data_IF_464656054208
#
_entry.id   IF_464656054208
#
_cell.length_a   1.000
_cell.length_b   1.000
_cell.length_c   1.000
_cell.angle_alpha   90.00
_cell.angle_beta   90.00
_cell.angle_gamma   90.00
#
_symmetry.space_group_name_H-M   'P 1'
#
loop_
_entity.id
_entity.type
_entity.pdbx_description
1 polymer ?
#
# COMPACT_ATOMS: atom_id res chain seq x y z
N UNK A 1 -26.97 56.04 24.04
CA UNK A 1 -26.78 54.84 23.60
C UNK A 1 -27.73 54.09 23.64
N UNK A 2 -28.79 54.12 22.77
CA UNK A 2 -29.50 52.65 22.82
C UNK A 2 -30.20 53.11 21.36
N UNK A 3 -30.04 51.65 20.90
CA UNK A 3 -30.78 50.97 19.91
C UNK A 3 -29.46 49.78 19.11
N UNK A 4 -29.76 48.79 19.26
CA UNK A 4 -28.74 47.97 18.70
C UNK A 4 -29.27 46.21 19.26
N UNK A 5 -30.38 45.99 19.54
CA UNK A 5 -30.37 44.70 20.47
C UNK A 5 -32.32 44.42 20.78
N UNK A 6 -32.99 44.20 19.38
CA UNK A 6 -34.23 43.84 18.68
C UNK A 6 -34.49 43.20 17.38
N UNK A 7 -33.51 42.42 17.22
CA UNK A 7 -34.14 41.31 15.69
C UNK A 7 -33.67 40.29 16.68
N UNK A 8 -34.93 39.51 17.53
CA UNK A 8 -35.21 38.30 17.69
C UNK A 8 -36.54 38.19 16.73
N UNK A 9 -36.21 37.44 15.42
CA UNK A 9 -37.05 36.82 14.89
C UNK A 9 -38.67 36.39 15.95
N UNK A 10 -39.88 36.83 15.58
CA UNK A 10 -40.88 36.16 16.04
C UNK A 10 -40.80 34.56 15.65
N UNK A 11 -41.26 34.19 16.67
CA UNK A 11 -41.77 32.67 16.86
C UNK A 11 -42.37 31.78 15.51
N UNK A 12 -42.90 32.35 14.85
CA UNK A 12 -43.89 32.74 13.99
C UNK A 12 -42.95 32.77 12.49
N UNK A 13 -41.84 34.05 12.70
CA UNK A 13 -41.11 33.98 11.39
C UNK A 13 -40.45 32.68 11.78
N UNK A 14 -39.86 32.65 12.52
CA UNK A 14 -38.36 31.23 12.67
C UNK A 14 -39.15 30.30 12.11
N UNK A 15 -40.64 29.74 12.55
CA UNK A 15 -41.29 28.58 12.28
C UNK A 15 -41.42 28.04 10.55
N UNK A 16 -41.64 29.62 10.24
CA UNK A 16 -41.75 30.07 8.65
C UNK A 16 -40.63 29.44 8.21
N UNK A 17 -39.60 30.03 7.98
CA UNK A 17 -38.10 30.39 7.32
C UNK A 17 -37.67 28.47 7.80
N UNK A 18 -37.94 28.01 8.84
CA UNK A 18 -37.73 26.09 9.00
C UNK A 18 -38.51 25.53 8.19
N UNK A 19 -39.75 25.68 8.35
CA UNK A 19 -40.66 25.07 7.15
C UNK A 19 -40.25 25.44 5.92
N UNK A 20 -39.75 26.44 5.22
CA UNK A 20 -39.82 27.17 4.05
C UNK A 20 -38.23 26.15 3.76
N UNK A 21 -36.82 26.03 5.19
CA UNK A 21 -35.82 25.46 4.81
C UNK A 21 -36.04 24.15 4.37
N UNK A 22 -37.03 23.22 4.99
CA UNK A 22 -37.46 21.99 5.36
C UNK A 22 -38.03 21.47 3.60
N UNK A 23 -38.57 22.64 3.12
CA UNK A 23 -39.52 22.33 1.56
C UNK A 23 -38.15 22.77 0.80
N UNK A 24 -37.40 23.14 0.62
CA UNK A 24 -36.03 23.61 0.02
C UNK A 24 -35.36 22.27 -0.28
N UNK A 25 -35.13 21.96 1.35
CA UNK A 25 -34.24 20.70 1.50
C UNK A 25 -34.67 19.48 0.73
N UNK A 26 -35.83 19.11 0.66
CA UNK A 26 -36.81 17.92 0.26
C UNK A 26 -36.93 18.07 -0.93
N UNK A 27 -36.66 19.68 -1.38
CA UNK A 27 -36.78 19.44 -3.43
C UNK A 27 -35.51 19.31 -3.78
N UNK A 28 -34.27 20.00 -2.94
CA UNK A 28 -33.13 19.67 -3.20
C UNK A 28 -32.90 18.09 -3.01
N UNK A 29 -33.53 17.38 -2.40
CA UNK A 29 -32.70 15.58 -1.94
C UNK A 29 -33.42 15.10 -3.19
N UNK A 30 -34.80 15.47 -3.65
CA UNK A 30 -35.47 14.89 -4.62
C UNK A 30 -34.54 15.12 -5.76
N UNK A 31 -34.06 15.95 -6.22
CA UNK A 31 -33.59 16.48 -7.38
C UNK A 31 -32.10 16.05 -7.76
N UNK A 32 -31.23 15.67 -6.66
CA UNK A 32 -30.16 15.20 -6.02
C UNK A 32 -30.35 13.45 -5.83
N UNK A 33 -31.15 12.96 -6.01
CA UNK A 33 -31.65 11.24 -5.65
C UNK A 33 -32.21 10.92 -6.71
N UNK A 34 -32.38 11.87 -7.82
CA UNK A 34 -33.02 10.81 -9.24
C UNK A 34 -31.90 11.87 -10.22
N UNK A 35 -30.52 12.36 -9.74
CA UNK A 35 -29.33 12.57 -10.90
C UNK A 35 -28.07 11.85 -9.88
N UNK A 36 -28.03 10.63 -10.04
CA UNK A 36 -26.87 10.24 -9.03
C UNK A 36 -25.63 10.30 -9.31
N UNK A 37 -25.43 11.78 -9.73
CA UNK A 37 -23.65 12.26 -10.18
C UNK A 37 -23.26 13.33 -8.70
N UNK A 38 -24.03 13.52 -7.84
CA UNK A 38 -22.99 13.63 -6.80
C UNK A 38 -23.71 13.40 -5.66
N UNK A 39 -22.66 12.47 -4.94
CA UNK A 39 -22.48 11.95 -3.75
C UNK A 39 -22.48 12.56 -2.43
N UNK A 40 -21.33 13.51 -3.08
CA UNK A 40 -21.18 14.31 -1.68
C UNK A 40 -22.19 15.56 -1.65
N UNK A 41 -22.96 16.22 -2.36
CA UNK A 41 -23.87 16.94 -2.13
C UNK A 41 -25.24 15.80 -1.76
N UNK A 42 -25.77 14.47 -2.12
CA UNK A 42 -26.39 13.84 -1.49
C UNK A 42 -26.50 13.42 0.03
N UNK A 43 -25.05 13.25 0.21
CA UNK A 43 -24.39 13.38 1.57
C UNK A 43 -24.59 14.86 2.59
N UNK A 44 -24.33 15.57 1.64
CA UNK A 44 -24.50 17.37 2.88
C UNK A 44 -25.67 17.54 2.61
N UNK A 45 -26.65 16.94 1.30
CA UNK A 45 -28.00 17.13 2.04
C UNK A 45 -28.99 16.31 2.96
N UNK A 46 -28.30 15.38 3.12
CA UNK A 46 -29.25 14.19 3.77
C UNK A 46 -28.30 14.14 5.82
N UNK A 47 -27.27 14.85 5.61
CA UNK A 47 -26.73 15.71 6.66
C UNK A 47 -27.35 16.40 7.35
N UNK A 48 -27.33 18.01 6.69
CA UNK A 48 -28.21 18.97 6.85
C UNK A 48 -29.67 18.77 7.32
N UNK A 49 -30.33 17.60 6.67
CA UNK A 49 -31.79 16.88 7.27
C UNK A 49 -31.54 16.60 8.34
N UNK A 50 -30.88 15.78 8.64
CA UNK A 50 -31.31 15.25 9.74
C UNK A 50 -30.42 16.25 10.86
N UNK A 51 -29.52 17.08 10.60
CA UNK A 51 -29.38 17.77 11.89
C UNK A 51 -30.84 18.92 11.95
N UNK A 52 -31.44 19.12 10.65
CA UNK A 52 -33.15 19.85 10.99
C UNK A 52 -33.67 19.30 11.80
N UNK A 53 -33.84 17.79 11.57
CA UNK A 53 -35.24 16.61 11.79
C UNK A 53 -34.15 17.02 13.91
N UNK A 54 -32.70 17.06 14.34
CA UNK A 54 -32.53 16.77 15.73
C UNK A 54 -32.50 18.35 16.14
N UNK A 55 -32.47 19.64 15.68
CA UNK A 55 -32.48 20.85 16.11
C UNK A 55 -34.07 20.97 16.27
N UNK A 56 -35.18 20.86 15.42
CA UNK A 56 -36.59 20.56 15.78
C UNK A 56 -37.05 19.54 16.88
N UNK A 57 -36.78 18.83 17.01
CA UNK A 57 -36.65 17.78 18.12
C UNK A 57 -36.49 18.83 19.25
N UNK A 58 -35.42 19.34 19.51
CA UNK A 58 -35.13 20.01 21.18
C UNK A 58 -35.76 21.30 21.18
N UNK A 59 -36.10 21.93 20.21
CA UNK A 59 -37.05 22.94 20.13
C UNK A 59 -38.37 22.54 20.93
N UNK A 60 -38.45 21.41 20.25
CA UNK A 60 -40.49 20.76 20.50
C UNK A 60 -40.05 20.65 22.25
N UNK A 61 -38.92 19.59 22.82
CA UNK A 61 -38.84 18.87 23.84
C UNK A 61 -38.32 20.51 24.87
N UNK A 62 -38.14 21.52 24.51
CA UNK A 62 -37.85 22.67 25.52
C UNK A 62 -39.23 23.50 25.66
N UNK A 63 -40.19 22.66 24.75
CA UNK A 63 -41.63 23.84 24.60
C UNK A 63 -42.58 23.00 25.30
N UNK A 64 -42.65 21.42 25.22
CA UNK A 64 -43.19 20.88 25.33
C UNK A 64 -43.73 20.27 27.37
N UNK A 65 -44.86 20.83 27.47
CA UNK A 65 -45.59 20.24 28.81
C UNK A 65 -45.97 18.90 29.26
N UNK A 66 -45.90 18.28 27.76
CA UNK A 66 -46.28 16.88 28.00
C UNK A 66 -45.37 15.95 27.72
N UNK A 67 -44.94 15.19 28.96
CA UNK A 67 -44.07 13.87 29.00
C UNK A 67 -43.97 13.06 27.74
N UNK A 68 -45.42 12.65 27.43
CA UNK A 68 -45.30 11.81 25.95
C UNK A 68 -44.82 12.48 25.04
N UNK A 69 -45.18 13.43 24.65
CA UNK A 69 -44.47 14.02 23.78
C UNK A 69 -42.98 14.75 23.40
N UNK A 70 -42.61 14.70 24.63
CA UNK A 70 -40.88 14.80 24.86
C UNK A 70 -40.44 13.58 24.85
N UNK A 71 -41.02 12.08 24.85
CA UNK A 71 -40.59 11.18 24.93
C UNK A 71 -40.62 10.66 23.49
N UNK A 72 -41.13 11.42 22.75
CA UNK A 72 -41.77 11.29 21.09
C UNK A 72 -40.35 11.98 20.45
N UNK A 73 -40.35 13.21 20.78
CA UNK A 73 -39.31 14.47 20.12
C UNK A 73 -37.83 13.59 20.33
N UNK A 74 -37.70 13.10 21.81
CA UNK A 74 -36.20 12.68 22.49
C UNK A 74 -35.79 11.36 21.25
N UNK A 75 -36.67 10.43 21.14
CA UNK A 75 -36.70 9.31 20.32
C UNK A 75 -36.38 9.84 18.66
N UNK A 76 -36.76 10.73 18.58
CA UNK A 76 -36.70 10.74 16.69
C UNK A 76 -35.38 11.80 16.64
N UNK A 77 -35.14 12.97 17.80
CA UNK A 77 -33.55 13.56 17.78
C UNK A 77 -32.70 12.45 17.90
N UNK A 78 -32.63 11.04 18.60
CA UNK A 78 -31.54 10.13 19.00
C UNK A 78 -31.64 9.94 17.55
N UNK A 79 -32.82 8.85 16.67
CA UNK A 79 -32.98 8.60 15.34
C UNK A 79 -31.67 9.50 14.08
N UNK A 80 -32.32 10.67 14.67
CA UNK A 80 -31.42 11.91 13.49
C UNK A 80 -29.91 12.01 13.86
N UNK A 81 -29.82 11.65 15.38
CA UNK A 81 -28.63 11.96 15.47
C UNK A 81 -27.73 10.46 14.80
N UNK A 82 -28.62 9.12 14.66
CA UNK A 82 -27.88 7.92 13.89
C UNK A 82 -27.48 7.67 12.92
N UNK A 83 -28.80 9.00 12.31
CA UNK A 83 -28.49 9.13 10.69
C UNK A 83 -27.10 10.19 10.45
N UNK A 84 -27.18 11.05 11.20
CA UNK A 84 -26.12 11.73 11.08
C UNK A 84 -24.46 11.32 10.91
N UNK A 85 -24.52 10.11 12.78
CA UNK A 85 -23.42 9.33 12.57
C UNK A 85 -23.35 8.11 11.64
N UNK A 86 -24.40 7.93 10.68
CA UNK A 86 -24.42 7.15 9.60
C UNK A 86 -23.58 7.63 8.25
N UNK A 87 -24.07 8.88 7.94
CA UNK A 87 -23.58 9.63 6.85
C UNK A 87 -22.11 10.05 7.17
N UNK A 88 -22.16 10.44 8.30
CA UNK A 88 -20.38 10.79 8.67
C UNK A 88 -19.44 8.95 8.46
N UNK A 89 -19.96 8.06 8.87
CA UNK A 89 -19.21 7.22 8.49
C UNK A 89 -19.05 6.74 7.55
N UNK A 90 -19.81 6.76 6.78
CA UNK A 90 -19.89 6.76 4.66
C UNK A 90 -19.50 7.75 4.17
N UNK A 91 -18.69 8.91 4.94
CA UNK A 91 -18.03 10.13 4.06
C UNK A 91 -16.38 9.92 4.79
N UNK A 92 -16.08 8.87 5.45
CA UNK A 92 -14.77 9.10 6.02
C UNK A 92 -14.38 7.73 5.14
N UNK A 93 -12.90 7.97 4.69
CA UNK A 93 -12.27 6.92 4.39
C UNK A 93 -11.60 6.22 5.40
N UNK A 94 -11.44 4.79 5.81
CA UNK A 94 -11.41 3.71 6.23
C UNK A 94 -12.44 3.46 7.43
N UNK A 95 -13.58 3.42 7.05
CA UNK A 95 -15.30 3.07 7.53
C UNK A 95 -15.51 3.84 9.05
N UNK A 96 -14.39 5.40 9.44
CA UNK A 96 -14.75 6.02 10.41
C UNK A 96 -13.79 5.39 11.32
N UNK A 97 -12.62 4.89 11.04
CA UNK A 97 -11.74 4.82 12.38
C UNK A 97 -10.46 5.08 11.94
N UNK A 98 -10.23 5.93 13.54
CA UNK A 98 -8.86 6.90 13.44
C UNK A 98 -7.85 5.98 12.85
N UNK A 99 -6.53 6.22 12.11
CA UNK A 99 -5.31 5.62 12.21
C UNK A 99 -4.81 6.19 13.66
N UNK A 100 -3.49 4.63 14.12
CA UNK A 100 -3.25 4.82 14.99
C UNK A 100 -1.76 5.74 15.00
N UNK A 101 -1.64 6.88 15.55
CA UNK A 101 -0.43 7.92 15.36
C UNK A 101 0.44 6.81 15.66
N UNK A 102 0.96 6.44 17.08
CA UNK A 102 1.81 6.22 17.17
C UNK A 102 2.30 5.01 16.46
N UNK A 103 1.61 4.20 16.33
CA UNK A 103 2.04 2.68 14.98
C UNK A 103 2.08 3.13 13.65
N UNK A 104 1.55 3.81 12.96
CA UNK A 104 2.38 4.57 12.21
C UNK A 104 4.13 5.24 12.04
N UNK A 105 3.76 6.30 13.26
CA UNK A 105 5.45 6.97 13.35
C UNK A 105 6.29 5.85 13.92
N UNK A 106 6.33 4.62 14.30
CA UNK A 106 7.30 3.84 14.54
C UNK A 106 7.72 2.97 13.08
N UNK A 107 6.52 3.02 12.69
CA UNK A 107 7.19 2.14 11.62
C UNK A 107 7.86 3.21 10.11
N UNK A 108 7.43 4.76 10.41
CA UNK A 108 7.90 5.41 9.49
C UNK A 108 9.48 6.03 9.78
N UNK A 109 9.22 5.88 11.35
CA UNK A 109 10.83 5.54 11.51
C UNK A 109 11.99 4.83 11.27
N UNK A 110 10.93 3.66 11.51
CA UNK A 110 11.64 2.09 11.14
C UNK A 110 12.16 2.35 9.07
N UNK A 111 11.17 2.66 8.46
CA UNK A 111 11.03 3.15 6.99
C UNK A 111 12.40 4.25 6.54
N UNK A 112 12.64 5.18 7.34
CA UNK A 112 13.65 5.72 7.64
C UNK A 112 15.00 5.24 7.72
N UNK A 113 14.77 4.67 8.56
CA UNK A 113 16.60 3.87 9.03
C UNK A 113 16.89 2.95 7.85
N UNK A 114 16.20 2.32 7.50
CA UNK A 114 16.48 1.60 6.23
C UNK A 114 16.73 2.07 4.88
N UNK A 115 15.76 3.38 4.47
CA UNK A 115 16.19 3.61 3.76
C UNK A 115 17.58 4.36 3.57
N UNK A 116 17.69 4.73 4.77
CA UNK A 116 19.03 5.70 5.14
C UNK A 116 20.38 4.00 5.23
N UNK A 117 20.11 3.20 6.01
CA UNK A 117 21.21 1.79 5.58
C UNK A 117 20.94 1.69 4.10
N UNK A 118 20.23 1.30 3.47
CA UNK A 118 19.83 0.75 2.14
C UNK A 118 20.86 1.59 1.09
N UNK A 119 20.29 2.96 0.88
CA UNK A 119 21.26 4.01 0.18
C UNK A 119 22.89 3.96 0.33
N UNK A 120 23.31 3.85 1.80
CA UNK A 120 24.41 3.98 2.19
C UNK A 120 25.45 2.55 1.71
N UNK A 121 24.66 1.79 2.31
CA UNK A 121 24.90 -0.03 2.29
C UNK A 121 25.22 -0.58 0.67
N UNK A 122 24.09 0.25 0.14
CA UNK A 122 24.30 0.02 -1.46
C UNK A 122 24.99 0.60 -2.37
N UNK A 123 25.17 1.84 -2.43
CA UNK A 123 26.42 2.86 -2.49
C UNK A 123 28.05 2.06 -1.89
N UNK A 124 27.99 1.71 -1.05
CA UNK A 124 29.25 1.11 -0.65
C UNK A 124 29.96 0.22 -0.83
N UNK A 125 29.09 -1.13 -1.48
CA UNK A 125 28.92 -2.24 -1.69
C UNK A 125 29.09 -2.39 -3.25
N UNK A 126 29.06 -1.12 -3.89
CA UNK A 126 28.62 -1.35 -5.22
C UNK A 126 27.15 -2.06 -5.86
N UNK A 127 26.20 -2.30 -5.06
CA UNK A 127 25.18 -3.13 -5.34
C UNK A 127 24.00 -1.98 -6.19
N UNK A 128 24.81 -1.39 -6.62
CA UNK A 128 23.64 -0.36 -6.99
C UNK A 128 22.31 -0.79 -7.54
N UNK A 129 21.84 -1.41 -8.15
CA UNK A 129 20.86 -2.13 -8.60
C UNK A 129 19.78 -2.35 -7.81
N UNK A 130 20.28 -3.26 -6.83
CA UNK A 130 19.23 -3.72 -5.65
C UNK A 130 19.08 -2.89 -4.75
N UNK A 131 20.57 -1.53 -4.78
CA UNK A 131 19.87 -0.46 -3.53
C UNK A 131 19.09 0.69 -3.69
N UNK A 132 19.28 0.88 -5.44
CA UNK A 132 17.80 1.87 -5.93
C UNK A 132 16.43 1.02 -5.66
N UNK A 133 16.68 -0.09 -6.00
CA UNK A 133 15.50 -0.52 -6.22
C UNK A 133 14.40 -0.60 -4.88
N UNK A 134 15.12 -0.88 -3.92
CA UNK A 134 14.99 -0.80 -2.55
C UNK A 134 14.87 0.39 -1.77
N UNK A 135 15.76 1.16 -2.16
CA UNK A 135 15.33 2.54 -2.16
C UNK A 135 14.21 3.12 -2.39
N UNK A 136 13.87 3.08 -3.74
CA UNK A 136 12.41 3.37 -4.54
C UNK A 136 10.85 2.69 -3.53
N UNK A 137 11.33 1.39 -3.31
CA UNK A 137 10.46 0.93 -2.30
C UNK A 137 9.89 1.00 -0.84
N UNK A 138 11.26 1.65 -0.21
CA UNK A 138 11.21 1.99 0.78
C UNK A 138 10.79 3.91 0.80
N UNK A 139 11.03 4.19 0.32
CA UNK A 139 10.40 5.67 -0.33
C UNK A 139 9.13 5.66 -0.62
N UNK A 140 8.49 4.90 -1.06
CA UNK A 140 6.71 4.42 -1.45
C UNK A 140 5.66 4.24 -0.25
N UNK A 141 6.95 3.39 0.48
CA UNK A 141 6.51 3.05 2.13
C UNK A 141 6.36 4.16 3.43
N UNK A 142 7.36 4.72 3.04
CA UNK A 142 7.63 5.98 3.62
C UNK A 142 6.21 7.18 3.55
N UNK A 143 6.08 7.20 2.19
CA UNK A 143 4.85 7.92 1.86
C UNK A 143 3.53 7.46 1.37
N UNK A 144 3.64 6.31 2.10
CA UNK A 144 2.37 5.22 3.08
C UNK A 144 2.08 5.79 4.18
N UNK A 145 2.75 5.60 5.07
CA UNK A 145 2.59 5.70 6.36
C UNK A 145 3.02 7.32 6.67
N UNK A 146 3.29 8.36 6.01
CA UNK A 146 3.16 9.59 6.13
C UNK A 146 1.72 10.53 5.70
N UNK A 147 1.19 9.55 4.46
CA UNK A 147 0.02 9.49 4.01
C UNK A 147 -1.33 9.18 4.97
N UNK A 148 -0.96 7.81 5.50
CA UNK A 148 -2.03 7.65 6.68
C UNK A 148 -1.42 7.97 7.78
N UNK A 149 -0.93 8.83 8.48
CA UNK A 149 -0.46 9.21 9.73
C UNK A 149 -1.21 10.99 9.33
N UNK A 150 -1.41 11.31 8.73
CA UNK A 150 -2.15 12.54 8.32
C UNK A 150 -3.72 12.50 8.07
N UNK A 151 -4.03 11.66 7.45
CA UNK A 151 -5.28 10.88 7.42
C UNK A 151 -5.93 10.78 8.92
N UNK A 152 -5.30 10.94 10.25
CA UNK A 152 -5.79 10.77 11.30
C UNK A 152 -6.71 11.87 11.19
N UNK A 153 -6.47 12.96 11.13
CA UNK A 153 -6.66 13.83 11.29
C UNK A 153 -8.15 14.99 9.77
N UNK A 154 -7.73 14.45 9.21
CA UNK A 154 -8.57 14.63 7.55
C UNK A 154 -9.05 13.66 7.12
N UNK A 155 -9.56 12.72 7.99
CA UNK A 155 -10.45 11.36 7.07
C UNK A 155 -11.27 11.17 6.39
N UNK A 156 -11.50 12.36 5.69
CA UNK A 156 -12.19 12.82 4.68
C UNK A 156 -11.85 13.07 3.31
N UNK A 157 -9.82 13.53 3.38
CA UNK A 157 -8.89 13.71 2.12
C UNK A 157 -8.96 12.25 1.37
N UNK A 158 -9.55 12.29 0.30
CA UNK A 158 -9.13 11.39 -0.71
C UNK A 158 -7.95 11.45 -1.39
N UNK A 159 -7.04 12.56 -1.33
CA UNK A 159 -5.78 12.91 -1.80
C UNK A 159 -4.84 12.01 -1.06
N UNK A 160 -4.88 12.12 0.45
CA UNK A 160 -4.22 11.41 1.37
C UNK A 160 -4.71 9.84 1.28
N UNK A 161 -5.69 9.58 1.29
CA UNK A 161 -6.08 7.85 1.11
C UNK A 161 -5.62 7.58 -0.06
N UNK A 162 -5.38 7.73 -1.29
CA UNK A 162 -4.81 7.76 -2.60
C UNK A 162 -3.37 7.40 -2.21
N UNK A 163 -2.99 8.55 -1.52
CA UNK A 163 -1.42 8.45 -1.46
C UNK A 163 -0.88 7.23 -0.70
N UNK A 164 -1.24 6.81 0.06
CA UNK A 164 -1.50 5.78 1.21
C UNK A 164 -1.59 4.48 0.34
N UNK A 165 -3.22 4.10 -0.13
CA UNK A 165 -3.54 3.08 -0.72
C UNK A 165 -2.26 3.41 -1.75
N UNK A 166 -1.78 3.44 -2.72
CA UNK A 166 -1.04 3.66 -3.97
C UNK A 166 0.36 3.60 -3.25
N UNK A 167 1.14 4.13 -2.04
CA UNK A 167 2.46 4.21 -1.72
C UNK A 167 2.26 2.64 -1.61
N UNK A 168 1.73 2.10 -0.23
CA UNK A 168 1.88 0.82 0.23
C UNK A 168 1.32 -0.03 -0.81
N UNK A 169 0.78 -0.10 -1.92
CA UNK A 169 0.56 -1.15 -3.15
C UNK A 169 1.86 -1.46 -4.11
N UNK A 170 2.29 0.04 -4.05
CA UNK A 170 3.30 -0.02 -5.32
C UNK A 170 4.64 -0.72 -4.73
N UNK A 171 4.85 -0.22 -3.42
CA UNK A 171 6.39 -0.34 -2.98
C UNK A 171 6.60 -1.97 -2.86
N UNK A 172 5.78 -3.05 -2.76
CA UNK A 172 6.20 -3.94 -2.94
C UNK A 172 7.09 -4.76 -4.64
N UNK A 173 6.35 -3.91 -5.36
CA UNK A 173 6.80 -4.08 -6.70
C UNK A 173 8.15 -3.99 -6.74
N UNK A 174 8.67 -2.64 -6.50
CA UNK A 174 10.12 -2.07 -6.40
C UNK A 174 10.55 -3.04 -5.61
N UNK A 175 10.96 -3.54 -4.35
CA UNK A 175 11.53 -4.05 -3.54
C UNK A 175 11.57 -5.79 -4.33
N UNK A 176 10.87 -6.43 -4.98
CA UNK A 176 10.55 -7.53 -6.11
C UNK A 176 11.71 -7.25 -6.87
N UNK A 177 11.30 -6.24 -7.49
CA UNK A 177 12.23 -6.40 -8.56
C UNK A 177 14.10 -6.08 -7.92
N UNK A 178 14.20 -5.67 -7.13
CA UNK A 178 15.83 -5.50 -6.43
C UNK A 178 15.51 -7.52 -5.76
N UNK A 179 14.71 -8.30 -5.55
CA UNK A 179 15.04 -9.60 -5.31
C UNK A 179 15.02 -10.23 -6.23
N UNK A 180 14.76 -10.06 -7.73
CA UNK A 180 14.57 -10.78 -9.01
C UNK A 180 15.87 -10.33 -9.52
N UNK A 181 16.79 -9.55 -9.92
CA UNK A 181 18.20 -9.19 -9.61
C UNK A 181 18.81 -10.42 -8.87
N UNK A 182 18.62 -9.98 -7.65
CA UNK A 182 19.38 -11.11 -6.18
C UNK A 182 19.62 -12.46 -7.05
N UNK A 183 17.99 -12.57 -7.58
CA UNK A 183 17.99 -14.38 -7.82
C UNK A 183 18.84 -14.31 -9.36
N UNK A 184 18.89 -13.77 -10.48
CA UNK A 184 19.72 -13.67 -11.37
C UNK A 184 21.50 -13.79 -11.07
N UNK A 185 21.40 -13.18 -10.06
CA UNK A 185 22.82 -13.19 -9.47
C UNK A 185 23.68 -13.95 -8.76
N UNK A 186 22.43 -14.42 -8.18
CA UNK A 186 22.95 -16.31 -7.40
C UNK A 186 23.06 -17.39 -8.43
N UNK A 187 22.22 -17.13 -9.57
CA UNK A 187 22.03 -17.96 -10.36
C UNK A 187 23.26 -18.14 -11.23
N UNK A 188 23.88 -17.30 -11.58
CA UNK A 188 25.11 -17.08 -12.09
C UNK A 188 26.17 -17.40 -11.40
N UNK A 189 26.09 -17.39 -10.27
CA UNK A 189 27.16 -17.51 -9.15
C UNK A 189 27.30 -19.38 -9.10
N UNK A 190 26.25 -19.97 -9.17
CA UNK A 190 25.71 -20.68 -8.67
C UNK A 190 26.17 -22.02 -9.83
N UNK A 191 25.19 -21.82 -10.62
CA UNK A 191 25.19 -22.57 -12.32
C UNK A 191 23.99 -22.28 -12.92
N UNK A 192 24.28 -21.51 -13.63
CA UNK A 192 22.98 -21.13 -14.67
C UNK A 192 21.97 -22.03 -15.38
N UNK A 193 22.85 -23.49 -15.32
CA UNK A 193 22.10 -24.43 -15.97
C UNK A 193 21.27 -25.42 -14.99
N UNK A 194 21.49 -24.82 -14.02
CA UNK A 194 20.33 -25.38 -13.07
C UNK A 194 19.17 -24.59 -12.87
N UNK A 195 18.89 -23.24 -13.58
CA UNK A 195 17.63 -22.54 -13.77
C UNK A 195 16.42 -22.91 -15.09
N UNK A 196 15.42 -22.45 -14.48
CA UNK A 196 14.66 -22.92 -15.85
C UNK A 196 14.66 -21.70 -16.98
N UNK A 197 15.43 -20.40 -16.64
CA UNK A 197 15.50 -19.64 -17.51
C UNK A 197 16.97 -18.93 -17.32
N UNK A 198 17.34 -18.49 -18.59
CA UNK A 198 18.33 -17.45 -18.30
C UNK A 198 18.00 -16.92 -17.71
N UNK A 199 19.31 -16.47 -16.37
CA UNK A 199 19.38 -15.19 -15.46
C UNK A 199 18.76 -13.86 -15.74
N UNK A 200 18.96 -13.14 -17.06
CA UNK A 200 18.65 -12.14 -17.82
C UNK A 200 17.27 -12.15 -17.77
N UNK A 201 16.50 -13.20 -17.77
CA UNK A 201 15.13 -13.70 -18.14
C UNK A 201 14.43 -13.85 -17.10
N UNK A 202 15.14 -13.83 -15.86
CA UNK A 202 14.36 -13.80 -14.76
C UNK A 202 13.78 -11.79 -14.42
N UNK A 203 14.96 -11.29 -14.30
CA UNK A 203 14.61 -10.22 -14.50
C UNK A 203 13.59 -9.26 -14.95
N UNK A 204 13.73 -9.87 -16.57
CA UNK A 204 12.69 -8.90 -17.81
C UNK A 204 11.25 -9.37 -17.44
N UNK A 205 11.04 -10.74 -17.60
CA UNK A 205 9.62 -11.11 -17.49
C UNK A 205 9.28 -10.94 -16.08
N UNK A 206 10.04 -10.84 -14.78
CA UNK A 206 9.51 -10.72 -13.82
C UNK A 206 8.67 -8.86 -13.56
N UNK A 207 9.88 -8.57 -13.70
CA UNK A 207 9.93 -6.99 -13.38
C UNK A 207 8.66 -6.26 -14.69
N UNK A 208 8.76 -7.22 -15.91
CA UNK A 208 7.90 -6.69 -16.88
C UNK A 208 6.37 -6.43 -16.31
N UNK A 209 6.42 -8.29 -15.71
CA UNK A 209 5.04 -8.43 -15.00
C UNK A 209 4.56 -7.58 -14.34
N UNK A 210 5.54 -6.69 -13.15
CA UNK A 210 5.05 -6.00 -12.04
C UNK A 210 4.82 -4.84 -12.77
N UNK A 211 5.33 -4.07 -13.51
CA UNK A 211 5.19 -2.84 -14.59
C UNK A 211 3.23 -2.87 -15.15
N UNK A 212 3.22 -4.27 -15.46
CA UNK A 212 1.91 -4.33 -16.17
C UNK A 212 0.76 -4.22 -14.74
N UNK A 213 0.94 -5.18 -13.84
CA UNK A 213 0.71 -4.81 -12.38
C UNK A 213 0.07 -3.64 -12.28
N UNK A 214 1.49 -2.84 -11.94
CA UNK A 214 1.10 -1.33 -11.85
C UNK A 214 0.28 -0.28 -12.70
N UNK A 215 0.39 -0.53 -14.05
CA UNK A 215 -0.38 0.16 -15.09
C UNK A 215 -1.69 -0.17 -14.71
N UNK A 216 -2.08 -1.54 -14.20
CA UNK A 216 -3.28 -1.85 -13.79
C UNK A 216 -4.04 -1.10 -12.96
N UNK A 217 -2.93 -0.77 -11.71
CA UNK A 217 -3.54 -0.18 -10.43
C UNK A 217 -3.21 1.21 -10.71
N UNK A 218 -2.91 1.87 -11.41
CA UNK A 218 -2.81 3.27 -11.13
C UNK A 218 -3.52 3.60 -12.25
N UNK A 219 -3.92 2.60 -13.34
CA UNK A 219 -5.07 3.14 -14.13
C UNK A 219 -7.05 2.93 -13.18
N UNK A 220 -6.28 1.39 -12.06
CA UNK A 220 -7.83 1.53 -11.39
C UNK A 220 -7.73 2.76 -10.03
N UNK A 221 -6.77 3.12 -9.88
CA UNK A 221 -6.46 4.35 -8.94
C UNK A 221 -7.28 5.62 -9.67
N UNK A 222 -6.93 5.58 -10.84
CA UNK A 222 -7.47 7.45 -11.53
C UNK A 222 -8.81 6.91 -11.86
N UNK A 223 -9.41 6.25 -12.41
CA UNK A 223 -10.50 5.49 -12.55
C UNK A 223 -11.42 5.95 -11.43
N UNK A 224 -10.95 5.81 -10.04
CA UNK A 224 -11.79 5.99 -9.06
C UNK A 224 -11.69 7.40 -8.63
N UNK A 225 -10.78 8.29 -9.30
CA UNK A 225 -10.67 9.29 -8.92
C UNK A 225 -11.63 10.31 -9.75
N UNK A 226 -11.68 9.91 -11.36
CA UNK A 226 -11.88 10.39 -12.47
C UNK A 226 -13.81 10.80 -12.78
N UNK A 227 -14.43 9.95 -12.10
CA UNK A 227 -16.15 9.67 -12.61
C UNK A 227 -16.67 9.53 -10.98
N UNK A 228 -17.65 10.57 -10.97
CA UNK A 228 -18.14 10.30 -9.49
C UNK A 228 -19.40 9.16 -9.64
N UNK A 229 -19.30 8.62 -9.06
CA UNK A 229 -20.55 7.96 -8.31
C UNK A 229 -20.81 6.08 -9.22
N UNK A 230 -20.44 6.23 -10.73
CA UNK A 230 -20.19 4.83 -11.63
C UNK A 230 -19.59 4.11 -11.61
N UNK A 231 -18.23 5.03 -11.80
CA UNK A 231 -17.16 3.80 -12.21
C UNK A 231 -15.89 3.38 -11.04
N UNK A 232 -16.65 3.93 -9.45
CA UNK A 232 -15.73 3.91 -8.35
C UNK A 232 -15.47 1.85 -8.10
N UNK A 233 -16.50 1.16 -8.70
CA UNK A 233 -16.47 -0.61 -8.62
C UNK A 233 -15.56 -0.77 -9.73
N UNK A 234 -15.58 0.26 -11.37
CA UNK A 234 -14.87 -0.28 -11.73
C UNK A 234 -13.41 0.08 -11.80
N UNK A 235 -12.63 0.86 -11.18
CA UNK A 235 -11.55 1.45 -10.30
C UNK A 235 -11.75 0.81 -9.54
N UNK A 236 -11.77 0.20 -8.74
CA UNK A 236 -11.94 -0.94 -7.59
C UNK A 236 -11.17 -2.91 -7.71
N UNK A 237 -12.29 -3.20 -9.39
CA UNK A 237 -12.07 -4.00 -9.88
C UNK A 237 -10.73 -4.10 -10.39
N UNK A 238 -10.04 -2.97 -11.19
CA UNK A 238 -8.73 -3.03 -11.87
C UNK A 238 -7.67 -2.70 -11.02
N UNK A 239 -7.72 -2.23 -9.58
CA UNK A 239 -6.96 -2.59 -8.73
C UNK A 239 -6.65 -3.52 -8.43
N UNK A 240 -7.56 -4.43 -7.54
CA UNK A 240 -8.05 -5.75 -7.73
C UNK A 240 -7.21 -6.71 -8.69
N UNK A 241 -7.69 -6.34 -9.62
CA UNK A 241 -6.89 -6.88 -11.18
C UNK A 241 -5.47 -6.77 -10.91
N UNK A 242 -4.77 -5.75 -11.14
CA UNK A 242 -3.38 -5.56 -10.80
C UNK A 242 -2.61 -6.22 -10.18
N UNK A 243 -3.43 -6.19 -8.69
CA UNK A 243 -2.75 -7.09 -7.63
C UNK A 243 -2.86 -8.59 -7.61
N UNK A 244 -3.99 -9.01 -7.96
CA UNK A 244 -3.97 -10.48 -8.35
C UNK A 244 -3.32 -10.72 -9.54
N UNK A 245 -2.99 -9.90 -10.80
CA UNK A 245 -2.03 -10.06 -11.73
C UNK A 245 -0.70 -10.57 -11.16
N UNK A 246 -0.23 -9.40 -9.80
CA UNK A 246 1.19 -9.40 -9.58
C UNK A 246 1.39 -10.13 -8.64
N UNK A 247 0.31 -10.67 -7.99
CA UNK A 247 0.38 -12.29 -6.44
C UNK A 247 0.44 -13.87 -7.93
N UNK A 248 -0.08 -13.82 -8.63
CA UNK A 248 0.05 -14.79 -9.55
C UNK A 248 1.27 -14.60 -10.36
N UNK A 249 1.41 -13.97 -10.84
CA UNK A 249 3.61 -13.87 -11.30
C UNK A 249 4.76 -13.96 -9.88
N UNK A 250 4.49 -13.07 -9.01
CA UNK A 250 5.10 -13.71 -7.80
C UNK A 250 5.18 -15.58 -7.45
N UNK A 251 3.84 -16.14 -7.66
CA UNK A 251 3.36 -17.22 -7.38
C UNK A 251 4.80 -18.06 -8.00
N UNK A 252 5.22 -17.97 -9.46
CA UNK A 252 5.22 -17.95 -10.74
C UNK A 252 6.74 -18.36 -10.16
N UNK A 253 7.15 -17.07 -10.00
CA UNK A 253 9.02 -16.64 -9.42
C UNK A 253 9.17 -17.84 -8.62
N UNK A 254 8.32 -17.92 -7.42
CA UNK A 254 8.57 -18.71 -6.43
C UNK A 254 8.86 -20.21 -6.84
N UNK A 255 7.61 -20.59 -7.32
CA UNK A 255 7.89 -21.85 -8.21
C UNK A 255 9.15 -22.23 -8.57
N UNK A 256 10.06 -20.84 -9.58
CA UNK A 256 11.34 -21.52 -10.38
C UNK A 256 12.12 -21.01 -9.11
N UNK A 257 12.23 -20.01 -8.32
CA UNK A 257 12.83 -20.52 -7.11
C UNK A 257 13.29 -21.74 -6.33
N UNK A 258 12.70 -21.92 -6.02
CA UNK A 258 12.48 -23.21 -5.59
C UNK A 258 12.70 -24.07 -5.69
N UNK A 259 12.48 -24.67 -7.04
CA UNK A 259 12.44 -25.61 -8.28
C UNK A 259 13.98 -25.61 -8.46
N UNK A 260 15.09 -24.26 -8.39
CA UNK A 260 16.37 -23.70 -8.96
C UNK A 260 17.39 -24.17 -7.36
N UNK A 261 16.82 -24.00 -6.37
CA UNK A 261 17.14 -24.35 -4.60
C UNK A 261 16.84 -25.92 -4.68
N UNK A 262 16.15 -26.72 -5.18
CA UNK A 262 16.44 -27.84 -5.27
C UNK A 262 16.88 -28.57 -5.87
N UNK A 263 17.64 -28.32 -7.27
CA UNK A 263 18.08 -28.28 -8.56
C UNK A 263 19.82 -28.23 -7.70
N UNK A 264 19.54 -27.03 -7.51
CA UNK A 264 20.73 -26.76 -6.40
C UNK A 264 21.71 -27.50 -5.66
N UNK A 265 20.40 -27.98 -4.34
CA UNK A 265 20.81 -29.04 -3.23
C UNK A 265 21.09 -30.09 -3.92
N UNK A 266 20.62 -30.87 -5.23
CA UNK A 266 20.60 -32.22 -5.51
C UNK A 266 21.66 -32.12 -6.13
N UNK A 267 22.60 -30.85 -7.12
CA UNK A 267 23.62 -31.25 -8.01
C UNK A 267 24.72 -31.00 -6.70
N UNK A 268 24.51 -30.50 -5.61
CA UNK A 268 25.75 -30.46 -4.42
C UNK A 268 26.15 -31.93 -3.90
N UNK A 269 24.92 -32.65 -3.59
CA UNK A 269 24.75 -33.89 -3.00
C UNK A 269 25.73 -34.75 -4.31
N UNK A 270 25.25 -34.94 -5.39
CA UNK A 270 25.86 -35.54 -6.55
C UNK A 270 26.81 -35.14 -7.12
N UNK A 271 27.26 -33.91 -7.05
CA UNK A 271 28.60 -33.63 -7.85
C UNK A 271 29.82 -32.91 -6.90
N UNK A 272 28.93 -32.50 -5.41
CA UNK A 272 29.96 -31.40 -4.81
C UNK A 272 29.75 -30.23 -5.75
N UNK A 273 31.18 -29.60 -4.94
CA UNK A 273 31.38 -28.37 -5.77
C UNK A 273 31.58 -28.00 -7.15
N UNK A 274 31.87 -29.82 -7.59
CA UNK A 274 32.51 -29.40 -9.25
C UNK A 274 31.30 -29.38 -10.17
N UNK A 275 30.32 -29.59 -10.04
CA UNK A 275 29.08 -29.70 -11.04
C UNK A 275 28.56 -28.01 -10.54
N UNK A 276 29.44 -27.04 -10.02
CA UNK A 276 29.11 -25.34 -9.69
C UNK A 276 30.02 -24.97 -10.22
N UNK A 277 29.88 -23.57 -10.44
CA UNK A 277 30.64 -22.44 -11.48
C UNK A 277 32.29 -22.34 -10.97
N UNK A 278 33.37 -23.01 -11.64
CA UNK A 278 34.71 -22.85 -10.30
C UNK A 278 34.60 -21.38 -10.11
N UNK A 279 34.33 -20.43 -11.13
CA UNK A 279 34.80 -18.98 -11.28
C UNK A 279 34.49 -18.43 -9.89
N UNK A 280 33.58 -18.59 -9.56
CA UNK A 280 33.03 -18.26 -7.91
C UNK A 280 32.81 -19.11 -6.66
N UNK A 281 33.83 -20.07 -6.52
CA UNK A 281 34.37 -20.76 -5.64
C UNK A 281 34.33 -19.93 -4.29
N UNK A 282 35.18 -18.61 -4.84
CA UNK A 282 35.49 -17.88 -3.50
C UNK A 282 34.51 -17.15 -2.83
N UNK A 283 33.25 -16.69 -4.03
CA UNK A 283 31.75 -16.39 -3.27
C UNK A 283 30.96 -17.55 -2.14
N UNK A 284 30.97 -18.30 -2.87
CA UNK A 284 30.40 -19.69 -2.42
C UNK A 284 30.69 -20.35 -1.26
N UNK A 285 31.99 -20.23 -0.87
CA UNK A 285 32.62 -20.85 0.56
C UNK A 285 32.20 -19.56 1.46
N UNK A 286 31.96 -18.21 1.39
CA UNK A 286 31.29 -17.40 2.31
C UNK A 286 30.06 -17.63 3.24
N UNK A 287 30.58 -17.98 4.56
CA UNK A 287 29.36 -17.98 5.49
C UNK A 287 28.06 -17.28 5.27
N UNK A 288 28.65 -16.02 5.10
CA UNK A 288 27.37 -15.33 4.42
C UNK A 288 26.46 -15.41 3.02
N UNK A 289 27.10 -16.27 2.15
CA UNK A 289 26.66 -16.85 0.92
C UNK A 289 25.75 -17.77 1.12
N UNK A 290 26.15 -18.61 2.33
CA UNK A 290 25.25 -19.59 2.45
C UNK A 290 24.31 -19.91 3.12
N UNK A 291 23.80 -18.63 4.02
CA UNK A 291 22.77 -17.98 4.47
C UNK A 291 21.83 -17.40 3.64
N UNK A 292 22.56 -16.70 2.63
CA UNK A 292 21.96 -15.36 2.01
C UNK A 292 20.93 -15.77 0.95
N UNK A 293 20.48 -17.28 0.45
CA UNK A 293 19.66 -17.89 -0.39
C UNK A 293 18.19 -18.02 0.87
N UNK A 294 18.44 -18.56 2.04
CA UNK A 294 17.74 -18.71 2.90
C UNK A 294 16.86 -17.26 2.78
N UNK A 295 17.98 -16.24 3.58
CA UNK A 295 17.31 -14.86 3.68
C UNK A 295 16.66 -14.47 2.74
N UNK A 296 16.85 -14.46 1.53
CA UNK A 296 15.92 -14.51 0.33
C UNK A 296 14.50 -14.69 -0.01
N UNK A 297 14.59 -16.36 0.95
CA UNK A 297 13.34 -17.10 0.64
C UNK A 297 12.51 -16.60 1.28
N UNK A 298 13.15 -16.00 2.76
CA UNK A 298 12.36 -15.74 3.99
C UNK A 298 11.88 -14.49 3.72
N UNK A 299 12.40 -13.47 3.03
CA UNK A 299 11.97 -12.30 2.69
C UNK A 299 10.80 -12.19 1.57
N UNK A 300 10.97 -13.07 0.69
CA UNK A 300 10.14 -13.68 -0.49
C UNK A 300 8.62 -13.88 0.16
N UNK A 301 9.15 -14.83 1.08
CA UNK A 301 7.46 -15.07 1.53
C UNK A 301 6.91 -14.51 2.60
N UNK A 302 7.43 -12.99 3.37
CA UNK A 302 6.67 -12.00 3.95
C UNK A 302 6.29 -11.38 3.31
N UNK A 303 6.91 -10.62 1.64
CA UNK A 303 6.42 -10.03 0.77
C UNK A 303 4.84 -10.92 0.08
N UNK A 304 5.21 -11.93 0.52
CA UNK A 304 3.92 -12.34 -0.37
C UNK A 304 2.84 -12.47 0.25
N UNK A 305 3.00 -13.07 1.36
CA UNK A 305 1.96 -12.70 2.67
C UNK A 305 0.94 -11.78 2.82
N UNK A 306 2.46 -10.61 2.75
CA UNK A 306 1.67 -9.38 2.47
C UNK A 306 0.98 -9.03 1.40
N UNK A 307 1.45 -9.42 0.44
CA UNK A 307 0.33 -9.40 -0.94
C UNK A 307 -0.84 -9.78 -1.08
N UNK A 308 -1.18 -11.05 -0.48
CA UNK A 308 -2.12 -11.61 0.09
C UNK A 308 -3.00 -11.03 1.04
N UNK A 309 -2.77 -10.69 1.37
CA UNK A 309 -3.24 -10.18 2.58
C UNK A 309 -4.23 -8.93 1.71
N UNK A 310 -3.03 -7.78 1.01
CA UNK A 310 -3.61 -6.78 0.44
C UNK A 310 -4.97 -7.36 -0.87
N UNK A 311 -4.73 -8.05 -1.29
CA UNK A 311 -6.10 -8.51 -2.13
C UNK A 311 -7.05 -9.12 -1.33
N UNK A 312 -7.15 -9.70 -0.17
CA UNK A 312 -8.11 -9.44 0.70
C UNK A 312 -8.69 -8.80 1.52
N UNK A 313 -8.16 -7.87 1.82
CA UNK A 313 -8.14 -6.35 2.25
C UNK A 313 -8.77 -5.45 1.51
N UNK A 314 -9.08 -5.58 0.01
CA UNK A 314 -9.24 -5.03 -1.09
C UNK A 314 -10.28 -5.62 -1.92
N UNK A 315 -10.23 -6.69 -1.65
CA UNK A 315 -11.39 -7.67 -2.12
C UNK A 315 -13.12 -7.65 -0.90
N UNK A 316 -12.48 -7.98 -0.08
CA UNK A 316 -13.38 -8.05 1.44
C UNK A 316 -14.26 -6.71 1.33
N UNK A 317 -13.44 -5.52 0.92
CA UNK A 317 -14.15 -4.03 1.03
C UNK A 317 -13.67 -3.39 2.49
N UNK A 318 -13.79 -2.13 2.00
CA UNK A 318 -13.10 -1.21 2.83
C UNK A 318 -14.12 -1.41 4.72
N UNK A 319 -15.41 -1.63 4.58
CA UNK A 319 -16.02 -2.03 5.72
C UNK A 319 -15.61 -3.54 6.27
N UNK A 320 -14.79 -4.34 6.09
CA UNK A 320 -14.45 -5.85 6.54
C UNK A 320 -13.57 -5.54 7.63
N UNK A 321 -14.18 -6.59 8.29
CA UNK A 321 -13.19 -7.12 9.91
C UNK A 321 -11.44 -7.01 9.72
N UNK A 322 -11.05 -7.32 8.21
CA UNK A 322 -9.97 -7.14 8.08
C UNK A 322 -9.14 -6.02 7.75
N UNK A 323 -9.81 -4.82 7.28
CA UNK A 323 -9.37 -3.91 6.41
C UNK A 323 -9.27 -2.46 8.02
N UNK A 324 -10.41 -3.19 8.76
CA UNK A 324 -10.50 -2.01 9.95
C UNK A 324 -10.06 -2.25 11.25
N UNK A 325 -9.64 -3.59 11.51
CA UNK A 325 -9.40 -3.95 12.75
C UNK A 325 -7.60 -3.32 12.75
N UNK A 326 -6.78 -2.63 13.16
CA UNK A 326 -5.36 -2.30 12.73
C UNK A 326 -4.74 -3.57 13.41
N UNK A 327 -5.30 -3.73 14.11
CA UNK A 327 -4.32 -5.48 14.75
C UNK A 327 -4.20 -6.62 13.88
N UNK A 328 -5.39 -6.10 12.69
CA UNK A 328 -4.59 -7.27 11.25
C UNK A 328 -3.42 -6.19 10.21
N UNK A 329 -3.44 -5.37 10.37
CA UNK A 329 -2.89 -4.12 9.33
C UNK A 329 -1.34 -4.31 9.54
N UNK A 330 -1.04 -3.94 11.29
CA UNK A 330 0.50 -3.78 11.42
C UNK A 330 1.13 -5.30 11.49
N UNK A 331 0.70 -6.05 12.05
CA UNK A 331 1.25 -7.35 11.49
C UNK A 331 1.44 -7.96 10.33
N UNK A 332 0.08 -8.04 9.58
CA UNK A 332 0.06 -8.36 7.98
C UNK A 332 0.75 -7.76 6.62
N UNK A 333 0.82 -6.46 6.97
CA UNK A 333 1.36 -5.22 6.42
C UNK A 333 2.48 -4.73 6.74
N UNK A 334 2.70 -4.22 7.79
CA UNK A 334 3.64 -3.76 7.87
C UNK A 334 5.25 -3.97 8.95
N UNK A 335 4.44 -5.30 9.52
CA UNK A 335 6.00 -6.30 10.14
C UNK A 335 6.47 -7.06 9.09
N UNK A 336 5.72 -7.82 7.94
CA UNK A 336 6.00 -8.78 7.24
C UNK A 336 7.19 -8.22 6.57
N UNK A 337 6.53 -6.33 5.98
CA UNK A 337 7.42 -5.25 4.97
C UNK A 337 8.59 -5.44 5.82
N UNK A 338 8.78 -4.56 6.97
CA UNK A 338 10.02 -4.83 8.20
C UNK A 338 10.69 -5.99 7.96
N UNK A 339 10.03 -7.01 8.39
CA UNK A 339 11.13 -8.93 8.27
C UNK A 339 11.42 -8.65 7.47
N UNK A 340 11.60 -8.23 6.08
CA UNK A 340 11.79 -8.54 4.95
C UNK A 340 13.01 -7.80 4.75
N UNK A 341 13.13 -6.28 5.39
CA UNK A 341 14.06 -5.74 5.51
C UNK A 341 15.30 -5.89 6.08
N UNK A 342 14.74 -6.11 7.44
CA UNK A 342 15.75 -6.72 8.74
C UNK A 342 16.57 -7.91 8.03
N UNK A 343 16.07 -8.71 6.82
CA UNK A 343 16.63 -9.95 6.44
C UNK A 343 17.56 -9.86 5.79
N UNK A 344 17.30 -8.78 5.15
CA UNK A 344 17.80 -8.44 3.61
C UNK A 344 19.45 -7.22 4.11
N UNK A 345 18.78 -6.44 5.30
CA UNK A 345 19.69 -5.64 5.65
C UNK A 345 20.89 -5.84 6.53
N UNK A 346 20.49 -7.16 7.22
CA UNK A 346 21.52 -8.12 8.05
C UNK A 346 22.44 -8.72 6.82
N UNK A 347 21.76 -9.79 5.84
CA UNK A 347 22.08 -10.40 5.12
C UNK A 347 22.41 -10.10 3.80
N UNK A 348 22.79 -8.86 3.74
CA UNK A 348 22.64 -7.89 2.58
C UNK A 348 24.03 -8.69 1.05
N UNK A 349 23.01 -8.30 0.36
CA UNK A 349 24.21 -8.89 -1.16
C UNK A 349 25.33 -8.70 -1.46
N UNK A 350 26.12 -7.37 -0.71
CA UNK A 350 27.44 -6.77 -0.18
C UNK A 350 28.14 -7.18 0.59
N UNK A 351 27.37 -8.03 1.51
CA UNK A 351 28.19 -8.79 2.31
C UNK A 351 28.32 -10.70 2.28
N UNK A 352 27.54 -10.83 1.37
CA UNK A 352 27.03 -12.17 0.70
C UNK A 352 28.18 -12.22 -0.29
N UNK A 353 28.12 -11.32 -1.45
CA UNK A 353 29.51 -11.47 -2.23
C UNK A 353 30.91 -11.33 -2.27
N UNK A 354 30.62 -9.93 -1.54
CA UNK A 354 31.73 -9.29 -0.97
C UNK A 354 32.22 -8.07 -1.15
N UNK A 355 32.80 -7.43 -0.71
CA UNK A 355 33.29 -5.90 -1.46
C UNK A 355 33.83 -5.64 -3.01
N UNK A 356 33.95 -4.65 -3.53
CA UNK A 356 33.74 -4.80 -4.69
C UNK A 356 33.39 -5.55 -5.87
N UNK A 357 32.59 -6.79 -5.25
CA UNK A 357 32.52 -8.17 -6.17
C UNK A 357 31.21 -7.41 -7.11
N UNK A 358 30.72 -7.49 -8.09
CA UNK A 358 29.63 -6.90 -9.23
C UNK A 358 29.60 -7.98 -10.48
N UNK A 359 28.23 -8.63 -10.02
CA UNK A 359 27.79 -9.45 -10.84
C UNK A 359 26.99 -9.16 -11.76
N UNK A 360 27.27 -8.79 -12.99
CA UNK A 360 26.43 -8.44 -14.06
C UNK A 360 25.61 -9.26 -14.79
N UNK A 361 24.13 -9.24 -14.67
CA UNK A 361 23.38 -10.04 -15.13
C UNK A 361 23.15 -9.80 -16.32
N UNK A 362 23.42 -8.48 -17.09
CA UNK A 362 23.05 -7.81 -18.44
C UNK A 362 24.38 -6.74 -19.23
N UNK A 363 24.77 -6.73 -20.00
CA UNK A 363 25.58 -5.54 -20.75
C UNK A 363 24.54 -4.43 -20.87
N UNK A 364 23.54 -4.66 -20.95
CA UNK A 364 22.72 -3.67 -21.52
C UNK A 364 22.18 -2.72 -20.21
N UNK A 365 22.80 -3.54 -18.65
CA UNK A 365 22.00 -2.47 -17.63
C UNK A 365 23.70 -2.27 -17.40
N UNK A 366 25.03 -2.34 -17.87
CA UNK A 366 26.28 -1.57 -17.70
C UNK A 366 25.41 -0.11 -17.93
N UNK A 367 25.00 0.29 -18.97
CA UNK A 367 24.69 2.19 -18.92
C UNK A 367 24.65 3.04 -17.65
N UNK A 368 23.81 2.26 -17.25
CA UNK A 368 23.20 2.79 -15.72
C UNK A 368 24.39 2.80 -14.43
N UNK A 369 25.29 1.38 -14.70
CA UNK A 369 26.39 0.88 -13.40
C UNK A 369 27.12 2.38 -13.90
N UNK A 370 27.36 3.15 -14.56
CA UNK A 370 28.43 4.43 -14.93
C UNK A 370 29.78 3.34 -15.24
N UNK A 371 30.25 4.23 -16.21
CA UNK A 371 32.00 3.76 -16.73
C UNK A 371 32.85 3.80 -15.38
N UNK A 372 32.91 3.07 -14.48
CA UNK A 372 34.26 2.90 -13.55
C UNK A 372 35.28 2.48 -14.38
N UNK A 373 36.46 3.13 -14.08
CA UNK A 373 37.68 2.28 -14.74
C UNK A 373 38.19 1.24 -14.17
N UNK A 374 38.95 0.51 -15.33
CA UNK A 374 39.20 -1.30 -15.14
C UNK A 374 40.11 -1.58 -14.33
N UNK A 375 40.74 -0.70 -13.65
CA UNK A 375 41.91 -1.27 -12.82
C UNK A 375 41.88 -1.87 -11.00
N UNK A 376 40.71 -1.99 -10.90
CA UNK A 376 40.40 -2.55 -9.81
C UNK A 376 38.82 -3.30 -9.11
N UNK A 377 38.98 -4.06 -10.43
CA UNK A 377 37.44 -4.41 -10.30
C UNK A 377 38.07 -6.29 -10.93
N UNK A 378 37.54 -7.15 -10.12
CA UNK A 378 37.32 -8.34 -10.50
C UNK A 378 36.16 -8.59 -11.50
N UNK A 379 35.73 -8.37 -12.41
CA UNK A 379 34.73 -8.18 -13.26
C UNK A 379 35.04 -9.77 -14.02
N UNK A 380 34.03 -10.54 -13.34
CA UNK A 380 34.05 -11.98 -14.47
C UNK A 380 33.20 -11.77 -15.59
N UNK A 381 33.76 -11.22 -16.27
CA UNK A 381 32.84 -11.23 -17.88
C UNK A 381 32.51 -12.14 -18.12
N UNK A 382 31.76 -12.84 -18.97
CA UNK A 382 31.63 -13.86 -19.81
C UNK A 382 31.81 -13.19 -21.15
N UNK A 383 32.38 -13.41 -21.69
CA UNK A 383 32.52 -13.75 -23.20
C UNK A 383 31.52 -14.51 -23.51
N UNK A 384 30.31 -13.99 -24.53
CA UNK A 384 29.09 -14.94 -24.40
C UNK A 384 29.66 -15.94 -26.01
#
# INVERSE_FOLDING_TARGET
>A
MSSTLSNTLGYSQLASIHSSLETALVSAQAAYTSNSYDKDAVRTLGRVSAELVYYSNLAVMATATDDSVRISASSQALSATASIESIILDSEYLAGRKPSIPGNAVFFVLMCIFLGFHLFYGFYTKQRWFGISWSCGLILELLGYLARTLLHDNMTSFSLYVMQLTGLTIAPCFIMAGIYYLLAQITIIVNPALSLFKPSQYTYVFIGSDIISILLQAAGGGVSVANDSRNWKQGKALLIAGLVFQVVSMTFFQICWYAFLFLWSRELRKHGESGLEPQYSGIRARKAFKLFPYAVSAAVIFIYVRSIYRIAELVDGFDSRLATHEAYFFPLESAMMTLAFILLSVLHPGTAYGRGVVVVVDHSLRAVIGKEKKDDQKVYEMEL
#
